data_IF_389258071181
#
_entry.id   IF_389258071181
#
_cell.length_a   1.000
_cell.length_b   1.000
_cell.length_c   1.000
_cell.angle_alpha   90.00
_cell.angle_beta   90.00
_cell.angle_gamma   90.00
#
_symmetry.space_group_name_H-M   'P 1'
#
loop_
_entity.id
_entity.type
_entity.pdbx_description
1 polymer ?
#
# COMPACT_ATOMS: atom_id res chain seq x y z
N UNK A 1 7.46 0.12 22.69
CA UNK A 1 8.62 0.14 21.73
C UNK A 1 8.97 -1.07 21.09
N UNK A 2 8.37 -2.14 21.34
CA UNK A 2 8.70 -3.49 20.52
C UNK A 2 7.74 -3.41 18.64
N UNK A 3 6.40 -2.85 18.75
CA UNK A 3 6.18 -2.36 17.89
C UNK A 3 6.71 -1.21 16.55
N UNK A 4 7.10 -0.42 16.96
CA UNK A 4 7.99 0.64 16.27
C UNK A 4 9.45 -0.32 15.30
N UNK A 5 9.81 -1.29 16.41
CA UNK A 5 10.76 -2.25 15.59
C UNK A 5 10.50 -3.07 14.40
N UNK A 6 9.54 -3.80 14.64
CA UNK A 6 9.09 -4.63 13.73
C UNK A 6 8.38 -3.87 12.50
N UNK A 7 7.77 -2.83 12.63
CA UNK A 7 7.41 -1.94 11.27
C UNK A 7 9.00 -1.66 10.48
N UNK A 8 9.44 -0.81 11.03
CA UNK A 8 10.50 -0.29 10.39
C UNK A 8 11.32 -1.72 9.80
N UNK A 9 11.58 -2.79 9.98
CA UNK A 9 12.23 -4.06 9.40
C UNK A 9 11.62 -4.45 8.35
N UNK A 10 10.03 -4.76 8.36
CA UNK A 10 9.10 -4.80 7.46
C UNK A 10 9.21 -4.05 6.05
N UNK A 11 9.61 -2.67 6.57
CA UNK A 11 9.92 -1.37 5.39
C UNK A 11 11.26 -1.82 4.03
N UNK A 12 11.46 -2.27 5.42
CA UNK A 12 13.13 -2.47 4.53
C UNK A 12 13.28 -3.16 3.55
N UNK A 13 12.53 -4.64 4.23
CA UNK A 13 12.34 -5.92 3.06
C UNK A 13 11.68 -5.64 1.94
N UNK A 14 10.81 -4.73 2.33
CA UNK A 14 9.49 -4.44 1.38
C UNK A 14 10.20 -3.42 0.55
N UNK A 15 10.89 -2.43 1.01
CA UNK A 15 11.55 -1.49 -0.18
C UNK A 15 12.45 -2.41 -0.89
N UNK A 16 13.29 -3.27 -0.67
CA UNK A 16 14.48 -4.39 -1.67
C UNK A 16 13.19 -4.61 -2.61
N UNK A 17 11.99 -5.48 -2.01
CA UNK A 17 11.58 -6.66 -3.18
C UNK A 17 10.25 -4.99 -4.02
N UNK A 18 10.09 -4.23 -3.48
CA UNK A 18 8.95 -3.59 -4.77
C UNK A 18 9.79 -2.55 -5.38
N UNK A 19 11.25 -2.10 -4.99
CA UNK A 19 11.69 -1.32 -6.08
C UNK A 19 12.04 -2.23 -7.28
N UNK A 20 12.41 -3.45 -7.91
CA UNK A 20 12.67 -4.15 -8.96
C UNK A 20 11.45 -4.28 -9.42
N UNK A 21 10.34 -4.48 -8.54
CA UNK A 21 9.34 -5.16 -8.60
C UNK A 21 8.53 -3.66 -9.98
N UNK A 22 8.73 -2.15 -9.40
CA UNK A 22 8.22 -1.07 -9.77
C UNK A 22 8.79 -1.23 -11.43
N UNK A 23 10.80 -1.09 -10.96
CA UNK A 23 10.77 -1.52 -12.30
C UNK A 23 10.90 -1.90 -13.43
N UNK A 24 10.43 -2.63 -13.23
CA UNK A 24 9.64 -3.85 -14.36
C UNK A 24 8.37 -3.73 -14.51
N UNK A 25 7.35 -3.03 -13.58
CA UNK A 25 6.19 -3.05 -14.08
C UNK A 25 6.11 -1.61 -14.82
N UNK A 26 7.37 -0.77 -14.95
CA UNK A 26 7.40 0.81 -15.72
C UNK A 26 7.91 0.35 -17.20
N UNK A 27 8.76 -0.88 -17.11
CA UNK A 27 8.60 -1.31 -18.69
C UNK A 27 7.91 -2.02 -19.51
N UNK A 28 6.88 -2.46 -18.36
CA UNK A 28 5.73 -3.27 -18.76
C UNK A 28 4.82 -2.66 -19.27
N UNK A 29 4.38 -1.50 -18.38
CA UNK A 29 3.53 -0.64 -18.60
C UNK A 29 3.45 0.16 -19.99
N UNK A 30 4.94 0.65 -19.95
CA UNK A 30 5.31 1.69 -21.02
C UNK A 30 5.01 0.85 -22.32
N UNK A 31 5.53 -0.17 -22.62
CA UNK A 31 4.94 -1.44 -23.83
C UNK A 31 4.38 -1.64 -24.13
N UNK A 32 2.95 -1.57 -23.09
CA UNK A 32 1.51 -1.66 -23.12
C UNK A 32 0.95 -0.64 -23.51
N UNK A 33 1.33 0.94 -23.41
CA UNK A 33 1.14 1.87 -24.08
C UNK A 33 1.21 2.45 -25.20
N UNK A 34 2.28 1.73 -25.58
CA UNK A 34 2.62 2.37 -26.96
C UNK A 34 3.58 1.17 -27.28
N UNK A 35 2.66 0.04 -27.83
CA UNK A 35 3.45 -1.05 -28.78
C UNK A 35 3.81 -0.85 -30.11
N UNK A 36 3.87 0.57 -30.66
CA UNK A 36 4.61 0.80 -31.66
C UNK A 36 5.55 1.83 -31.87
N UNK A 37 5.96 2.29 -30.24
CA UNK A 37 7.35 2.77 -30.35
C UNK A 37 8.29 1.38 -30.77
N UNK A 38 9.38 2.12 -31.84
CA UNK A 38 10.30 1.27 -32.52
C UNK A 38 11.06 0.70 -31.22
N UNK A 39 10.82 -0.53 -30.94
CA UNK A 39 11.50 -1.13 -29.99
C UNK A 39 13.03 -1.79 -30.63
N UNK A 40 13.00 -1.82 -31.39
CA UNK A 40 14.13 -2.15 -32.71
C UNK A 40 15.26 -1.05 -32.84
N UNK A 41 14.76 0.54 -32.72
CA UNK A 41 15.66 1.73 -32.49
C UNK A 41 16.45 1.55 -31.16
N UNK A 42 15.28 1.19 -30.20
CA UNK A 42 15.90 1.30 -28.80
C UNK A 42 17.44 0.22 -28.96
N UNK A 43 17.27 -1.07 -29.05
CA UNK A 43 18.06 -2.13 -29.35
C UNK A 43 19.37 -1.83 -30.53
N UNK A 44 19.04 -1.29 -31.47
CA UNK A 44 20.14 -0.48 -32.45
C UNK A 44 21.12 0.93 -31.86
N UNK A 45 20.96 0.70 -30.57
CA UNK A 45 21.58 1.80 -30.03
C UNK A 45 22.54 1.95 -29.25
N UNK A 46 24.40 2.43 -28.90
CA UNK A 46 25.26 1.81 -28.21
C UNK A 46 24.94 1.44 -27.09
N UNK A 47 25.27 0.17 -26.90
CA UNK A 47 25.09 -0.34 -24.89
C UNK A 47 25.35 0.90 -24.00
N UNK A 48 26.43 1.80 -23.94
CA UNK A 48 26.29 2.44 -22.94
C UNK A 48 25.55 3.13 -23.09
N UNK A 49 24.81 3.78 -23.90
CA UNK A 49 23.29 4.92 -23.62
C UNK A 49 22.22 4.13 -23.23
N UNK A 50 21.96 2.64 -23.70
CA UNK A 50 21.40 1.57 -23.01
C UNK A 50 21.54 2.06 -21.24
N UNK A 51 22.36 1.38 -20.82
CA UNK A 51 22.78 1.19 -19.66
C UNK A 51 22.59 2.44 -19.00
N UNK A 52 23.01 3.90 -19.59
CA UNK A 52 22.99 5.37 -18.72
C UNK A 52 21.27 5.76 -18.87
N UNK A 53 20.62 5.36 -19.88
CA UNK A 53 18.84 5.26 -19.58
C UNK A 53 18.77 4.27 -18.43
N UNK A 54 18.98 3.11 -18.59
CA UNK A 54 18.48 2.30 -17.64
C UNK A 54 18.70 2.48 -15.97
N UNK A 55 19.92 3.09 -15.83
CA UNK A 55 20.41 3.78 -14.60
C UNK A 55 19.39 4.71 -14.43
N UNK A 56 19.30 5.52 -15.08
CA UNK A 56 18.12 7.07 -15.08
C UNK A 56 16.85 6.62 -14.64
N UNK A 57 16.24 5.75 -15.27
CA UNK A 57 15.26 4.77 -15.12
C UNK A 57 15.04 4.22 -13.65
N UNK A 58 16.07 3.38 -13.11
CA UNK A 58 16.34 3.11 -12.19
C UNK A 58 16.25 4.12 -11.04
N UNK A 59 16.71 5.25 -10.75
CA UNK A 59 16.99 6.06 -9.71
C UNK A 59 15.50 6.49 -9.84
N UNK A 60 14.94 7.13 -10.84
CA UNK A 60 13.40 7.43 -11.08
C UNK A 60 12.63 6.59 -10.07
N UNK A 61 12.45 5.28 -10.61
CA UNK A 61 11.59 4.76 -9.47
C UNK A 61 12.20 4.31 -8.23
N UNK A 62 13.33 4.15 -7.78
CA UNK A 62 13.70 4.31 -6.69
C UNK A 62 12.91 5.62 -5.92
N UNK A 63 13.04 6.45 -6.57
CA UNK A 63 13.00 8.10 -6.05
C UNK A 63 11.28 8.16 -5.64
N UNK A 64 10.55 7.60 -7.11
CA UNK A 64 9.28 7.38 -6.85
C UNK A 64 8.74 6.52 -5.70
N UNK A 65 9.14 5.21 -5.53
CA UNK A 65 8.74 4.54 -4.13
C UNK A 65 9.16 5.17 -3.14
N UNK A 66 10.26 5.64 -3.00
CA UNK A 66 10.60 6.41 -1.56
C UNK A 66 9.52 7.19 -1.37
N UNK A 67 9.11 8.00 -2.55
CA UNK A 67 8.34 9.34 -1.95
C UNK A 67 6.77 8.95 -2.11
N UNK A 68 6.62 7.77 -2.39
CA UNK A 68 5.73 7.27 -2.09
C UNK A 68 5.32 6.97 -0.46
N UNK A 69 6.54 5.92 -0.31
CA UNK A 69 6.25 5.61 0.90
C UNK A 69 6.30 6.51 1.70
N UNK A 70 7.17 7.78 1.60
CA UNK A 70 7.31 8.83 2.82
C UNK A 70 6.24 9.64 2.69
N UNK A 71 5.29 9.09 2.22
CA UNK A 71 3.75 10.58 1.83
C UNK A 71 2.89 9.35 2.81
N UNK A 72 3.32 7.75 2.37
CA UNK A 72 2.25 6.81 3.65
C UNK A 72 2.83 7.36 4.48
N UNK A 73 3.94 7.29 5.31
CA UNK A 73 4.18 7.45 6.57
C UNK A 73 3.66 8.75 6.70
N UNK A 74 4.36 9.42 6.67
CA UNK A 74 3.62 11.16 6.54
C UNK A 74 1.88 10.93 7.55
N UNK A 75 1.20 10.55 6.36
CA UNK A 75 -0.44 10.50 6.70
C UNK A 75 -0.59 9.38 7.61
N UNK A 76 0.35 8.48 8.11
CA UNK A 76 -0.15 7.56 8.75
C UNK A 76 0.35 8.40 10.24
N UNK A 77 1.03 9.01 10.41
CA UNK A 77 1.60 10.02 11.77
C UNK A 77 0.23 11.00 11.96
N UNK A 78 -0.24 11.60 11.02
CA UNK A 78 -1.09 12.60 10.70
C UNK A 78 -2.58 11.94 11.30
N UNK A 79 -2.92 11.00 10.52
CA UNK A 79 -4.71 10.53 10.69
C UNK A 79 -4.48 9.48 11.04
N UNK A 80 -5.50 9.17 12.32
CA UNK A 80 -5.58 7.71 12.85
C UNK A 80 -6.81 7.01 12.07
N UNK A 81 -6.36 5.63 11.91
CA UNK A 81 -7.12 5.00 10.57
C UNK A 81 -8.23 4.73 10.96
N UNK A 82 -8.48 4.42 12.37
CA UNK A 82 -9.84 4.11 13.19
C UNK A 82 -10.76 4.62 13.45
N UNK A 83 -10.94 6.52 12.86
CA UNK A 83 -11.57 7.19 13.33
C UNK A 83 -12.21 7.72 11.51
N UNK A 84 -11.40 8.15 10.20
CA UNK A 84 -11.74 8.40 9.57
C UNK A 84 -11.25 7.40 8.01
N UNK A 85 -11.13 6.29 7.78
CA UNK A 85 -11.11 5.63 6.82
C UNK A 85 -10.91 5.88 5.20
N UNK A 86 -12.52 6.42 5.08
CA UNK A 86 -12.59 6.37 3.85
C UNK A 86 -12.06 8.17 3.14
N UNK A 87 -12.25 8.87 4.16
CA UNK A 87 -11.37 10.58 3.87
C UNK A 87 -10.12 10.44 4.20
N UNK A 88 -9.03 9.34 4.74
CA UNK A 88 -8.00 9.23 4.78
C UNK A 88 -7.33 8.79 3.30
N UNK A 89 -7.96 7.77 2.82
CA UNK A 89 -7.99 7.50 1.27
C UNK A 89 -8.10 8.18 0.40
N UNK A 90 -8.81 9.17 0.35
CA UNK A 90 -8.98 10.38 -0.65
C UNK A 90 -8.11 11.06 -0.54
N UNK A 91 -7.59 11.55 0.65
CA UNK A 91 -6.67 12.42 0.83
C UNK A 91 -5.02 11.72 0.10
N UNK A 92 -5.18 10.52 0.58
CA UNK A 92 -4.16 9.71 0.62
C UNK A 92 -3.91 9.27 -1.03
N UNK A 93 -5.26 9.46 -1.84
CA UNK A 93 -5.22 9.29 -3.42
C UNK A 93 -4.55 10.96 -4.23
N UNK A 94 -5.46 12.11 -3.39
CA UNK A 94 -5.28 13.39 -4.11
C UNK A 94 -3.62 13.65 -4.04
N UNK A 95 -2.79 13.57 -2.88
CA UNK A 95 -1.71 13.92 -2.48
C UNK A 95 -0.54 12.78 -3.62
N UNK A 96 -1.11 11.82 -3.35
CA UNK A 96 -0.15 10.65 -4.17
C UNK A 96 -0.10 11.29 -5.45
N UNK A 97 -1.15 11.41 -6.20
CA UNK A 97 -1.10 11.86 -7.52
C UNK A 97 -0.41 13.00 -7.36
N UNK A 98 -0.33 14.41 -6.67
CA UNK A 98 0.22 15.55 -6.60
C UNK A 98 1.05 15.74 -6.67
N UNK A 99 2.01 14.66 -6.01
CA UNK A 99 3.50 14.11 -5.28
C UNK A 99 4.29 13.82 -7.03
N UNK A 100 3.31 13.06 -7.61
CA UNK A 100 3.56 12.08 -9.02
C UNK A 100 3.72 13.30 -9.78
N UNK A 101 2.94 14.71 -9.82
CA UNK A 101 3.18 15.24 -10.86
C UNK A 101 4.14 16.09 -10.64
N UNK A 102 4.57 16.33 -9.28
CA UNK A 102 5.85 17.17 -9.50
C UNK A 102 7.24 16.38 -9.62
N UNK A 103 7.45 15.07 -9.22
CA UNK A 103 8.54 14.25 -9.23
C UNK A 103 8.27 13.77 -11.31
N UNK A 104 7.52 13.90 -11.58
CA UNK A 104 7.53 13.95 -13.11
C UNK A 104 8.19 15.05 -13.84
N UNK A 105 7.39 16.29 -13.12
CA UNK A 105 8.09 17.36 -13.73
C UNK A 105 9.48 17.31 -13.45
N UNK A 106 10.20 17.06 -12.09
CA UNK A 106 11.66 16.81 -12.31
C UNK A 106 12.22 16.55 -12.85
N UNK A 107 11.75 15.13 -12.84
CA UNK A 107 12.26 13.63 -13.68
C UNK A 107 12.52 14.68 -15.11
N UNK A 108 11.88 15.20 -15.86
CA UNK A 108 11.67 15.29 -17.73
C UNK A 108 12.77 16.85 -17.29
N UNK A 109 12.70 18.21 -16.63
CA UNK A 109 13.89 18.97 -16.35
C UNK A 109 15.21 18.06 -16.35
N UNK A 110 15.45 17.14 -15.10
CA UNK A 110 16.63 16.63 -15.17
C UNK A 110 16.70 15.84 -16.56
N UNK A 111 16.08 15.35 -16.87
CA UNK A 111 16.05 14.61 -18.13
C UNK A 111 16.19 15.22 -19.88
N UNK A 112 16.28 16.66 -19.70
CA UNK A 112 16.58 17.29 -20.34
C UNK A 112 17.69 18.31 -20.33
N UNK A 113 18.07 18.20 -18.98
CA UNK A 113 19.07 19.35 -18.60
C UNK A 113 20.86 17.96 -19.04
N UNK A 114 20.25 17.16 -18.47
CA UNK A 114 21.28 15.59 -18.99
C UNK A 114 21.87 15.00 -20.28
N UNK A 115 20.46 15.00 -20.80
CA UNK A 115 20.73 14.13 -22.36
C UNK A 115 19.92 14.90 -23.51
N UNK A 116 19.44 16.04 -23.37
CA UNK A 116 18.95 17.18 -24.39
C UNK A 116 19.80 17.47 -24.91
N UNK A 117 20.48 17.60 -26.06
CA UNK A 117 21.19 18.26 -27.16
C UNK A 117 20.48 19.79 -27.45
N UNK A 118 20.12 20.30 -26.66
CA UNK A 118 19.57 21.92 -26.27
C UNK A 118 18.23 21.77 -27.44
N UNK A 119 17.47 20.58 -27.23
CA UNK A 119 15.94 20.63 -27.36
C UNK A 119 14.80 21.11 -26.46
N UNK A 120 14.42 22.31 -26.65
CA UNK A 120 13.35 22.67 -24.99
C UNK A 120 12.35 21.62 -25.88
N UNK A 121 11.71 22.45 -24.39
CA UNK A 121 10.26 21.46 -24.12
C UNK A 121 9.15 21.18 -25.22
N UNK A 122 9.56 22.15 -26.73
CA UNK A 122 8.44 22.53 -27.48
C UNK A 122 8.70 21.16 -28.70
N UNK A 123 9.84 20.48 -28.80
CA UNK A 123 10.26 19.33 -29.21
C UNK A 123 9.98 18.07 -29.34
N UNK A 124 9.98 18.13 -27.49
CA UNK A 124 9.50 16.92 -27.12
C UNK A 124 8.32 16.11 -27.71
N UNK A 125 7.89 15.22 -28.18
CA UNK A 125 6.82 15.09 -28.87
C UNK A 125 5.73 14.71 -27.80
N UNK A 126 4.54 15.46 -27.97
CA UNK A 126 3.85 15.92 -26.96
C UNK A 126 2.59 14.46 -26.36
N UNK A 127 3.07 13.06 -27.40
CA UNK A 127 2.60 11.75 -26.93
C UNK A 127 3.37 11.45 -25.76
N UNK A 128 4.94 11.58 -26.45
CA UNK A 128 5.57 10.76 -25.21
C UNK A 128 5.60 11.32 -23.80
N UNK A 129 5.33 12.50 -23.34
CA UNK A 129 4.94 13.38 -22.53
C UNK A 129 3.71 12.54 -21.61
N UNK A 130 2.78 12.49 -22.50
CA UNK A 130 1.48 12.19 -22.06
C UNK A 130 1.61 10.61 -21.53
N UNK A 131 2.05 9.95 -21.90
CA UNK A 131 2.62 8.22 -21.89
C UNK A 131 3.22 8.33 -20.54
N UNK A 132 4.53 8.43 -20.49
CA UNK A 132 5.19 9.21 -19.09
C UNK A 132 4.50 9.03 -18.43
N UNK A 133 3.57 10.40 -18.31
CA UNK A 133 2.69 10.81 -17.15
C UNK A 133 1.68 9.49 -16.47
N UNK A 134 1.06 8.81 -17.82
CA UNK A 134 0.06 8.10 -17.31
C UNK A 134 0.61 6.75 -16.68
N UNK A 135 1.79 6.26 -16.95
CA UNK A 135 2.82 5.29 -16.53
C UNK A 135 2.86 5.64 -15.25
N UNK A 136 3.45 7.09 -14.76
CA UNK A 136 4.04 7.40 -13.70
C UNK A 136 2.67 7.47 -12.98
N UNK A 137 1.48 7.75 -12.79
CA UNK A 137 0.66 7.69 -12.51
C UNK A 137 -0.33 6.53 -11.99
N UNK A 138 -0.16 5.14 -13.36
CA UNK A 138 -0.48 4.14 -12.99
C UNK A 138 0.71 3.78 -11.72
N UNK A 139 1.68 3.37 -12.02
CA UNK A 139 2.83 3.31 -10.88
C UNK A 139 2.97 3.86 -9.67
N UNK A 140 2.09 5.01 -8.96
CA UNK A 140 2.18 5.65 -8.07
C UNK A 140 0.71 5.11 -7.53
N UNK A 141 -0.15 4.51 -8.27
CA UNK A 141 -1.83 3.88 -7.56
C UNK A 141 -1.59 2.66 -7.21
N UNK A 142 -0.39 1.61 -7.84
CA UNK A 142 -0.23 0.45 -8.09
C UNK A 142 1.04 0.39 -6.49
N UNK A 143 1.95 1.44 -6.13
CA UNK A 143 2.78 1.42 -4.85
C UNK A 143 1.75 1.50 -4.06
N UNK A 144 0.43 2.55 -4.10
CA UNK A 144 0.02 2.49 -3.38
C UNK A 144 -1.35 1.57 -2.70
N UNK A 145 -1.57 1.07 -3.85
CA UNK A 145 -2.41 -0.17 -3.18
C UNK A 145 -1.64 -1.17 -2.48
N UNK A 146 -0.44 -1.57 -2.90
CA UNK A 146 0.56 -2.97 -2.32
C UNK A 146 0.08 -2.15 -1.06
N UNK A 147 0.20 -0.92 -0.84
CA UNK A 147 0.81 -0.31 0.70
C UNK A 147 -0.39 -0.81 1.76
N UNK A 148 -1.22 0.36 1.06
CA UNK A 148 -2.92 0.68 1.44
C UNK A 148 -2.89 -1.00 1.85
N UNK A 149 -2.83 -2.14 0.46
CA UNK A 149 -3.95 -3.05 1.07
C UNK A 149 -3.31 -4.26 2.16
N UNK A 150 -1.55 -4.13 2.08
CA UNK A 150 -1.07 -4.65 3.29
C UNK A 150 -1.33 -3.90 4.69
N UNK A 151 -1.58 -2.83 4.70
CA UNK A 151 -1.85 -2.05 6.10
C UNK A 151 -3.64 -3.08 6.21
N UNK A 152 -4.56 -2.58 5.48
CA UNK A 152 -5.04 -3.15 5.17
C UNK A 152 -5.73 -5.04 5.61
N UNK A 153 -4.85 -5.43 5.40
CA UNK A 153 -5.22 -6.86 5.49
C UNK A 153 -4.68 -7.01 6.80
N UNK A 154 -3.64 -6.61 7.58
CA UNK A 154 -3.45 -6.49 8.87
C UNK A 154 -4.55 -6.36 9.85
N UNK A 155 -4.84 -4.87 9.49
CA UNK A 155 -5.87 -4.59 10.52
C UNK A 155 -6.97 -5.64 10.13
N UNK A 156 -7.65 -6.22 9.20
CA UNK A 156 -8.18 -7.16 8.96
C UNK A 156 -7.98 -8.40 9.65
N UNK A 157 -7.09 -8.89 9.57
CA UNK A 157 -6.56 -9.98 10.53
C UNK A 157 -6.28 -9.47 12.20
N UNK A 158 -6.43 -8.80 12.82
CA UNK A 158 -6.55 -8.23 13.92
C UNK A 158 -8.00 -7.86 14.43
N UNK A 159 -8.91 -7.37 13.33
CA UNK A 159 -10.66 -7.82 13.69
C UNK A 159 -10.78 -8.86 14.12
N UNK A 160 -10.17 -9.97 12.84
CA UNK A 160 -10.77 -11.14 12.84
C UNK A 160 -10.51 -12.23 14.08
N UNK A 161 -9.38 -11.46 14.55
CA UNK A 161 -8.82 -12.19 15.99
C UNK A 161 -9.85 -11.44 17.11
N UNK A 162 -9.57 -10.32 17.16
CA UNK A 162 -10.68 -9.65 18.35
C UNK A 162 -11.91 -10.34 18.37
N UNK A 163 -12.73 -10.50 17.07
CA UNK A 163 -14.20 -11.20 16.72
C UNK A 163 -13.78 -12.60 17.56
N UNK A 164 -12.96 -13.42 17.29
CA UNK A 164 -13.20 -14.75 17.32
C UNK A 164 -13.14 -14.44 19.11
N UNK A 165 -12.52 -13.77 19.51
CA UNK A 165 -12.09 -13.69 21.02
C UNK A 165 -12.84 -13.65 21.84
N UNK A 166 -13.58 -12.74 21.54
CA UNK A 166 -15.18 -11.91 21.87
C UNK A 166 -16.42 -12.70 21.73
N UNK A 167 -16.29 -13.33 20.62
CA UNK A 167 -17.11 -15.02 20.16
C UNK A 167 -17.08 -15.96 21.32
N UNK A 168 -15.47 -15.97 21.49
CA UNK A 168 -15.59 -17.26 22.66
C UNK A 168 -15.36 -17.15 24.25
N UNK A 169 -15.42 -15.18 24.45
CA UNK A 169 -15.79 -14.89 25.86
C UNK A 169 -17.71 -14.79 25.90
N UNK A 170 -17.90 -14.72 24.54
CA UNK A 170 -19.32 -14.73 24.93
C UNK A 170 -20.06 -15.83 25.16
N UNK A 171 -19.56 -17.03 24.39
CA UNK A 171 -19.77 -18.59 24.73
C UNK A 171 -19.47 -19.21 25.99
N UNK A 172 -18.58 -18.71 26.55
CA UNK A 172 -18.01 -19.18 27.92
C UNK A 172 -18.91 -18.25 29.04
N UNK A 173 -19.12 -16.80 28.72
CA UNK A 173 -20.37 -16.87 29.79
C UNK A 173 -22.09 -17.41 29.59
N UNK A 174 -22.22 -17.29 28.29
CA UNK A 174 -23.04 -18.22 28.32
C UNK A 174 -23.44 -19.48 28.67
N UNK A 175 -22.03 -20.43 29.28
CA UNK A 175 -22.06 -21.49 30.06
C UNK A 175 -21.92 -21.30 31.55
N UNK A 176 -21.26 -20.17 31.75
CA UNK A 176 -21.48 -19.90 33.42
C UNK A 176 -22.90 -19.48 33.40
N UNK A 177 -23.91 -18.84 33.21
CA UNK A 177 -25.03 -18.42 33.14
C UNK A 177 -25.79 -19.72 33.26
N UNK A 178 -25.76 -20.73 32.21
CA UNK A 178 -26.64 -21.73 32.31
C UNK A 178 -25.87 -22.43 33.61
N UNK A 179 -25.08 -22.92 33.77
CA UNK A 179 -24.54 -23.62 34.89
C UNK A 179 -24.92 -22.83 36.29
N UNK A 180 -24.94 -21.60 36.55
CA UNK A 180 -25.64 -20.65 37.77
C UNK A 180 -27.23 -21.17 37.71
N UNK A 181 -27.95 -20.92 36.64
CA UNK A 181 -29.68 -21.28 36.12
C UNK A 181 -29.62 -22.90 36.86
N UNK A 182 -28.91 -23.66 36.31
CA UNK A 182 -29.33 -25.11 37.00
C UNK A 182 -28.49 -25.36 38.11
N UNK A 183 -28.14 -24.81 39.18
CA UNK A 183 -27.92 -24.74 40.42
C UNK A 183 -28.65 -23.75 40.83
N UNK A 184 -29.26 -23.05 40.37
CA UNK A 184 -30.55 -22.09 40.88
C UNK A 184 -31.77 -23.26 41.09
N UNK A 185 -31.71 -23.57 39.96
CA UNK A 185 -32.98 -24.72 39.96
C UNK A 185 -33.05 -26.06 40.80
N UNK A 186 -31.62 -26.40 40.99
CA UNK A 186 -30.98 -27.30 42.47
C UNK A 186 -31.57 -26.97 43.39
N UNK A 187 -30.98 -25.66 44.01
CA UNK A 187 -31.41 -25.10 45.30
C UNK A 187 -32.78 -25.13 45.15
N UNK A 188 -33.72 -24.76 44.41
CA UNK A 188 -35.18 -24.65 44.60
C UNK A 188 -35.68 -26.06 44.62
N UNK A 189 -35.37 -27.11 43.87
CA UNK A 189 -35.80 -28.50 43.99
C UNK A 189 -34.98 -29.22 45.62
N UNK A 190 -34.58 -28.67 46.31
CA UNK A 190 -33.86 -29.21 47.64
C UNK A 190 -34.44 -29.65 48.53
N UNK A 191 -35.30 -30.86 48.59
CA UNK A 191 -36.02 -31.80 49.50
C UNK A 191 -36.07 -31.18 50.96
N UNK A 192 -35.25 -30.56 51.73
CA UNK A 192 -34.84 -29.94 52.39
C UNK A 192 -36.04 -28.96 52.81
N UNK A 193 -36.99 -28.36 52.04
CA UNK A 193 -38.27 -27.53 51.90
C UNK A 193 -39.63 -28.22 51.10
N UNK A 194 -39.29 -29.71 51.67
CA UNK A 194 -40.74 -30.42 51.02
C UNK A 194 -40.89 -30.52 52.61
N UNK A 195 -42.76 -30.00 52.97
CA UNK A 195 -43.06 -31.06 53.83
C UNK A 195 -43.35 -32.07 53.55
N UNK A 196 -42.84 -32.71 54.82
CA UNK A 196 -43.28 -34.15 54.96
C UNK A 196 -45.17 -34.57 54.92
N UNK A 197 -45.38 -34.27 54.08
CA UNK A 197 -47.09 -35.21 53.89
C UNK A 197 -47.20 -36.28 54.47
N UNK A 198 -47.63 -36.77 55.70
CA UNK A 198 -48.46 -38.07 55.87
C UNK A 198 -49.74 -38.03 55.30
#
# INVERSE_FOLDING_TARGET
MKLNRQAKDFYKYFRFIIIPVVFVAFYILSVLIDPYRSWSIFFDRTNADIFRELIFVLIYCIGLTEISLALARFLDQKMRWQEFPMARFMVQFCVQILTTIVFLYLYMNTTITLFGDGRKFSDINSIALRQTFVVSVLLSILISLIYTGNFFLQQWKGALLESSTLNLKAAEFKRIALEAELESLKMQLDPHFMPSTF
#
